data_IF_673040973433
#
_entry.id   IF_673040973433
#
_cell.length_a   1.000
_cell.length_b   1.000
_cell.length_c   1.000
_cell.angle_alpha   90.00
_cell.angle_beta   90.00
_cell.angle_gamma   90.00
#
_symmetry.space_group_name_H-M   'P 1'
#
loop_
_entity.id
_entity.type
_entity.pdbx_description
1 polymer ?
#
# COMPACT_ATOMS: atom_id res chain seq x y z
N UNK A 1 2.94 -28.29 -16.63
CA UNK A 1 2.87 -27.60 -16.46
C UNK A 1 1.20 -27.14 -16.69
N UNK A 2 0.08 -27.00 -15.72
CA UNK A 2 -1.05 -27.15 -16.09
C UNK A 2 -1.34 -25.70 -16.29
N UNK A 3 -2.35 -25.37 -17.54
CA UNK A 3 -2.46 -24.08 -18.48
C UNK A 3 -3.21 -23.11 -17.38
N UNK A 4 -2.73 -22.29 -16.80
CA UNK A 4 -3.55 -21.09 -16.07
C UNK A 4 -4.15 -20.23 -17.21
N UNK A 5 -5.37 -20.30 -17.15
CA UNK A 5 -6.54 -18.95 -18.18
C UNK A 5 -7.20 -18.47 -17.33
N UNK A 6 -6.53 -17.17 -17.68
CA UNK A 6 -7.24 -15.78 -17.20
C UNK A 6 -8.47 -15.52 -17.00
N UNK A 7 -9.16 -14.88 -16.31
CA UNK A 7 -10.68 -15.76 -16.43
C UNK A 7 -11.21 -14.14 -16.43
N UNK A 8 -10.65 -13.34 -14.89
CA UNK A 8 -11.20 -11.86 -15.09
C UNK A 8 -9.65 -11.29 -14.93
N UNK A 9 -10.09 -9.97 -15.46
CA UNK A 9 -9.18 -9.07 -14.67
C UNK A 9 -9.67 -7.32 -14.17
N UNK A 10 -9.40 -7.10 -13.11
CA UNK A 10 -10.25 -5.78 -12.78
C UNK A 10 -9.37 -4.55 -13.07
N UNK A 11 -9.59 -3.85 -14.28
CA UNK A 11 -8.71 -3.31 -14.70
C UNK A 11 -9.03 -1.91 -14.35
N UNK A 12 -10.01 -1.56 -13.57
CA UNK A 12 -10.38 0.02 -12.69
C UNK A 12 -8.92 -0.25 -11.54
N UNK A 13 -9.15 -1.73 -10.73
CA UNK A 13 -8.44 -1.84 -9.48
C UNK A 13 -6.77 -1.52 -9.96
N UNK A 14 -6.39 -2.13 -11.14
CA UNK A 14 -4.92 -1.70 -11.24
C UNK A 14 -4.59 -0.65 -11.90
N UNK A 15 -5.89 0.41 -12.85
CA UNK A 15 -5.35 1.42 -12.90
C UNK A 15 -5.09 2.46 -11.65
N UNK A 16 -6.24 1.95 -10.56
CA UNK A 16 -6.49 2.79 -9.18
C UNK A 16 -5.09 2.45 -8.94
N UNK A 17 -4.43 0.78 -8.47
CA UNK A 17 -2.95 0.39 -7.87
C UNK A 17 -2.22 1.05 -8.70
N UNK A 18 -1.98 1.09 -9.62
CA UNK A 18 -0.74 1.96 -10.72
C UNK A 18 -0.93 3.29 -10.70
N UNK A 19 -1.86 4.52 -10.34
CA UNK A 19 -1.53 5.52 -9.83
C UNK A 19 -1.17 6.13 -8.35
N UNK A 20 -1.67 4.74 -7.21
CA UNK A 20 -1.33 4.50 -6.00
C UNK A 20 0.78 4.57 -5.79
N UNK A 21 1.15 3.79 -6.85
CA UNK A 21 2.38 3.21 -6.82
C UNK A 21 3.01 4.81 -7.47
N UNK A 22 2.72 5.10 -8.50
CA UNK A 22 3.13 6.96 -9.04
C UNK A 22 3.35 7.76 -7.80
N UNK A 23 2.07 7.74 -7.03
CA UNK A 23 2.18 9.08 -6.33
C UNK A 23 3.28 8.46 -4.85
N UNK A 24 3.15 7.08 -4.16
CA UNK A 24 4.22 6.86 -3.40
C UNK A 24 5.93 7.16 -4.12
N UNK A 25 6.28 6.66 -5.27
CA UNK A 25 7.38 6.88 -5.92
C UNK A 25 7.69 8.34 -5.89
N UNK A 26 6.79 9.49 -5.78
CA UNK A 26 7.48 10.69 -5.64
C UNK A 26 7.47 11.42 -4.19
N UNK A 27 6.29 10.19 -3.20
CA UNK A 27 7.01 11.03 -1.50
C UNK A 27 8.17 10.30 -1.42
N UNK A 28 8.70 8.79 -1.71
CA UNK A 28 9.80 8.01 -2.20
C UNK A 28 10.92 9.11 -2.01
N UNK A 29 10.92 9.80 -3.34
CA UNK A 29 11.59 10.66 -4.34
C UNK A 29 12.05 11.66 -3.54
N UNK A 30 11.30 12.44 -2.95
CA UNK A 30 11.28 13.66 -2.27
C UNK A 30 12.32 13.23 -0.71
N UNK A 31 12.06 11.77 -0.05
CA UNK A 31 13.03 11.43 0.86
C UNK A 31 14.36 11.39 0.32
N UNK A 32 14.69 10.81 -0.69
CA UNK A 32 15.76 10.61 -1.05
C UNK A 32 16.40 11.63 -1.18
N UNK A 33 15.83 13.05 -2.68
CA UNK A 33 16.37 14.01 -2.33
C UNK A 33 16.58 15.33 -1.53
N UNK A 34 16.08 15.17 -0.54
CA UNK A 34 16.22 15.51 1.00
C UNK A 34 17.62 14.75 1.87
N UNK A 35 17.87 13.80 1.48
CA UNK A 35 18.90 12.36 1.85
C UNK A 35 20.36 13.14 1.37
N UNK A 36 19.98 13.05 0.23
CA UNK A 36 20.68 13.46 -0.36
C UNK A 36 21.53 14.95 -0.29
N UNK A 37 20.46 16.01 -0.57
CA UNK A 37 20.88 17.52 -0.05
C UNK A 37 21.58 17.74 1.07
N UNK A 38 21.44 16.30 2.38
CA UNK A 38 22.37 16.40 3.03
C UNK A 38 23.39 15.62 3.69
N UNK A 39 23.91 15.06 2.23
CA UNK A 39 24.84 14.39 1.99
C UNK A 39 24.83 13.05 2.95
N UNK A 40 23.51 12.04 2.79
CA UNK A 40 23.26 11.02 3.21
C UNK A 40 23.18 10.61 2.54
N UNK A 41 24.22 8.58 1.98
CA UNK A 41 23.32 7.66 1.01
C UNK A 41 22.08 7.46 1.22
N UNK A 42 21.07 7.42 0.49
CA UNK A 42 20.00 6.88 0.55
C UNK A 42 20.13 5.86 -0.20
N UNK A 43 19.97 4.31 0.78
CA UNK A 43 19.56 3.23 0.40
C UNK A 43 18.11 2.55 0.64
N UNK A 44 17.72 1.69 0.16
CA UNK A 44 16.44 1.33 0.30
C UNK A 44 15.74 0.61 1.56
N UNK A 45 16.86 0.08 1.90
CA UNK A 45 16.33 -0.24 3.28
C UNK A 45 16.41 0.66 4.45
N UNK A 46 17.44 1.89 4.15
CA UNK A 46 17.36 3.39 5.09
C UNK A 46 16.09 3.99 4.83
N UNK A 47 15.27 4.10 3.56
CA UNK A 47 14.03 4.35 2.98
C UNK A 47 13.45 3.72 3.68
N UNK A 48 12.87 2.07 3.91
CA UNK A 48 12.19 1.45 4.60
C UNK A 48 11.97 2.07 6.00
N UNK A 49 13.73 1.71 6.65
CA UNK A 49 13.65 2.11 8.48
C UNK A 49 12.74 3.55 8.44
N UNK A 50 13.16 4.66 7.39
CA UNK A 50 12.60 6.07 7.48
C UNK A 50 10.97 6.00 7.71
N UNK A 51 10.50 4.90 6.91
CA UNK A 51 8.79 4.92 6.69
C UNK A 51 8.19 4.12 7.75
N UNK A 52 9.00 3.32 8.47
CA UNK A 52 8.78 2.03 9.47
C UNK A 52 8.90 3.04 10.89
N UNK A 53 10.18 3.75 11.28
CA UNK A 53 10.14 4.26 12.22
C UNK A 53 11.48 5.18 12.74
N UNK A 54 12.43 5.15 11.63
CA UNK A 54 13.79 6.15 11.27
C UNK A 54 14.76 6.02 12.39
N UNK A 55 15.30 4.70 12.96
CA UNK A 55 15.93 3.96 13.63
C UNK A 55 17.23 4.41 13.31
N UNK A 56 17.39 3.82 11.95
CA UNK A 56 19.00 3.67 11.41
C UNK A 56 19.39 5.34 10.93
N UNK A 57 18.05 5.99 10.60
CA UNK A 57 18.87 7.76 10.31
C UNK A 57 19.63 8.31 11.43
N UNK A 58 19.04 8.07 12.31
CA UNK A 58 19.90 8.59 13.48
C UNK A 58 21.34 8.18 13.61
N UNK A 59 21.26 6.52 13.74
CA UNK A 59 22.58 5.99 13.75
C UNK A 59 23.69 7.09 12.55
N UNK A 60 23.23 7.36 11.52
CA UNK A 60 23.82 7.53 10.40
C UNK A 60 24.13 9.32 10.65
N UNK A 61 23.18 9.90 10.94
CA UNK A 61 23.14 11.44 11.19
C UNK A 61 24.35 11.40 12.56
N UNK A 62 24.46 10.31 13.58
CA UNK A 62 25.68 10.79 14.92
C UNK A 62 26.84 10.82 14.12
N UNK A 63 26.77 9.73 13.37
CA UNK A 63 28.00 9.28 12.75
C UNK A 63 28.62 9.75 12.14
N UNK A 64 27.64 11.19 11.40
CA UNK A 64 28.53 11.80 10.81
C UNK A 64 28.70 13.19 11.47
N UNK A 65 28.25 13.75 12.54
CA UNK A 65 28.07 14.85 13.01
C UNK A 65 29.45 14.41 14.19
N UNK A 66 29.34 13.24 14.39
CA UNK A 66 30.59 13.19 15.12
C UNK A 66 31.72 13.15 14.64
N UNK A 67 32.12 13.27 13.48
CA UNK A 67 33.07 13.15 12.16
C UNK A 67 33.54 14.54 12.61
N UNK A 68 32.48 15.09 12.06
CA UNK A 68 32.64 17.25 12.16
C UNK A 68 32.79 18.20 13.48
N UNK A 69 32.42 17.44 14.53
CA UNK A 69 32.99 17.97 15.40
C UNK A 69 34.21 17.59 16.05
N UNK A 70 35.27 16.90 15.66
CA UNK A 70 36.39 16.88 15.85
C UNK A 70 37.44 17.95 16.04
N UNK A 71 37.82 18.46 17.23
CA UNK A 71 38.68 19.54 17.14
C UNK A 71 37.96 21.02 17.23
N UNK A 72 36.38 21.22 17.67
CA UNK A 72 35.84 22.31 17.59
C UNK A 72 35.86 22.53 18.67
N UNK A 73 35.46 23.70 18.88
CA UNK A 73 34.83 24.33 20.40
C UNK A 73 33.80 23.86 20.99
N UNK A 74 33.35 23.89 21.96
CA UNK A 74 32.00 23.59 22.70
C UNK A 74 30.56 24.68 21.95
N UNK A 75 31.14 25.52 21.60
CA UNK A 75 29.75 26.28 20.61
C UNK A 75 29.76 26.10 19.79
N UNK A 76 30.70 25.33 18.78
CA UNK A 76 30.28 25.06 17.40
C UNK A 76 29.95 23.57 17.77
N UNK A 77 30.34 22.75 18.51
CA UNK A 77 29.62 21.25 18.36
C UNK A 77 28.18 21.71 18.52
N UNK A 78 27.50 22.44 19.90
CA UNK A 78 26.09 22.94 20.20
C UNK A 78 25.67 23.76 18.60
N UNK A 79 26.42 23.78 17.53
CA UNK A 79 25.32 24.49 16.22
C UNK A 79 25.31 23.18 15.61
N UNK A 80 26.24 22.18 15.82
CA UNK A 80 26.25 21.25 14.90
C UNK A 80 25.09 20.21 15.40
N UNK A 81 24.90 19.94 16.58
CA UNK A 81 23.66 19.55 16.87
C UNK A 81 22.48 20.24 17.20
N UNK A 82 22.44 21.41 17.05
CA UNK A 82 21.11 21.68 16.73
C UNK A 82 20.81 21.28 14.99
N UNK A 83 21.64 21.58 14.16
CA UNK A 83 21.28 21.11 12.79
C UNK A 83 20.94 20.07 12.93
N UNK A 84 21.15 18.70 13.15
CA UNK A 84 21.55 17.67 13.41
C UNK A 84 20.47 17.20 13.51
N UNK A 85 19.49 17.41 14.82
CA UNK A 85 18.62 17.17 15.26
C UNK A 85 17.44 18.47 14.61
N UNK A 86 17.45 19.27 13.58
CA UNK A 86 16.73 19.75 12.73
C UNK A 86 16.33 19.30 11.45
N UNK A 87 18.02 18.70 10.98
CA UNK A 87 17.99 17.93 10.20
C UNK A 87 16.83 16.26 10.16
N UNK A 88 17.21 15.68 11.32
CA UNK A 88 16.54 14.85 12.17
C UNK A 88 15.23 14.86 11.96
N UNK A 89 14.64 16.12 12.54
CA UNK A 89 13.26 16.32 12.12
C UNK A 89 12.43 15.72 11.06
N UNK A 90 13.34 16.67 10.47
CA UNK A 90 12.44 16.76 9.06
C UNK A 90 12.51 15.43 8.13
N UNK A 91 13.60 14.62 8.20
CA UNK A 91 13.12 12.98 8.11
C UNK A 91 12.06 12.31 8.46
N UNK A 92 12.14 12.64 9.37
CA UNK A 92 10.70 12.10 10.41
C UNK A 92 9.31 12.95 10.20
N UNK A 93 9.89 14.18 9.40
CA UNK A 93 8.24 14.74 8.60
C UNK A 93 8.20 14.22 7.23
N UNK A 94 8.97 13.93 6.48
CA UNK A 94 8.98 13.47 4.90
C UNK A 94 8.79 12.08 5.21
N UNK A 95 9.27 11.35 6.10
CA UNK A 95 8.91 9.87 6.02
C UNK A 95 7.67 9.17 6.62
N UNK A 96 6.66 9.89 7.65
CA UNK A 96 5.91 10.17 8.03
C UNK A 96 5.14 10.86 6.96
N UNK A 97 5.02 11.51 5.85
CA UNK A 97 4.26 11.71 4.77
C UNK A 97 4.52 10.56 3.87
N UNK A 98 5.84 9.85 4.03
CA UNK A 98 5.87 8.65 2.26
C UNK A 98 4.82 7.61 2.92
N UNK A 99 4.99 7.23 4.25
CA UNK A 99 4.48 6.23 5.05
C UNK A 99 2.59 6.53 4.67
N UNK A 100 2.17 8.41 4.84
CA UNK A 100 0.70 7.83 4.60
C UNK A 100 0.62 7.48 2.88
N UNK A 101 1.18 8.12 1.86
CA UNK A 101 0.99 8.01 1.09
C UNK A 101 1.19 6.05 0.08
N UNK A 102 2.22 5.87 0.84
CA UNK A 102 2.03 4.01 0.84
C UNK A 102 0.65 3.21 1.66
N UNK A 103 0.25 3.66 3.05
CA UNK A 103 -0.49 3.21 3.40
C UNK A 103 -1.96 3.55 3.04
N UNK A 104 -2.30 4.81 2.49
CA UNK A 104 -3.68 5.68 2.22
C UNK A 104 -3.64 5.35 0.67
N UNK A 105 -2.95 5.37 -0.56
CA UNK A 105 -3.08 5.32 -1.78
C UNK A 105 -4.26 4.65 -2.07
N UNK A 106 -5.37 5.60 -2.43
CA UNK A 106 -6.60 4.83 -2.84
C UNK A 106 -6.83 3.37 -2.73
N UNK A 107 -6.92 3.16 -1.57
CA UNK A 107 -7.63 1.70 -1.63
C UNK A 107 -6.53 0.63 -1.05
N UNK A 108 -5.29 0.58 -1.29
CA UNK A 108 -4.97 -0.62 -1.38
C UNK A 108 -3.26 0.10 -0.59
N UNK A 109 -2.76 -1.00 0.15
CA UNK A 109 -1.51 -1.04 0.81
C UNK A 109 -0.63 -1.33 -0.49
N UNK A 110 0.80 -0.42 -0.46
CA UNK A 110 1.38 -0.16 -1.64
C UNK A 110 2.59 -1.46 -1.34
N UNK A 111 3.07 -2.55 -2.04
CA UNK A 111 4.24 -3.31 -1.29
C UNK A 111 5.54 -2.67 -1.64
N UNK A 112 6.14 -2.07 -1.00
CA UNK A 112 7.58 -1.67 -1.07
C UNK A 112 8.71 -1.84 -2.02
N UNK A 113 8.69 -3.60 -1.57
CA UNK A 113 8.89 -4.34 -2.29
C UNK A 113 9.38 -4.46 -3.98
N UNK A 114 8.26 -3.23 -4.17
CA UNK A 114 8.72 -3.49 -6.17
C UNK A 114 9.45 -1.76 -6.03
N UNK A 115 9.75 -0.87 -5.09
CA UNK A 115 10.30 -0.14 -5.80
C UNK A 115 12.44 -0.41 -5.46
N UNK A 116 12.75 0.46 -5.98
CA UNK A 116 14.21 0.22 -5.99
C UNK A 116 14.85 1.67 -6.13
N UNK A 117 16.19 1.97 -5.93
CA UNK A 117 17.06 3.16 -6.02
C UNK A 117 18.18 2.95 -6.59
N UNK A 118 18.40 3.31 -7.76
CA UNK A 118 19.17 3.36 -8.79
C UNK A 118 19.40 5.05 -8.91
N UNK A 119 21.01 5.27 -9.02
CA UNK A 119 21.39 6.81 -9.02
C UNK A 119 20.59 7.90 -8.66
N UNK A 120 20.36 7.47 -7.28
CA UNK A 120 19.42 8.84 -6.49
C UNK A 120 18.31 8.81 -6.62
N UNK A 121 17.31 8.02 -7.65
CA UNK A 121 16.22 7.83 -8.36
C UNK A 121 15.68 6.06 -7.54
N UNK A 122 14.27 6.93 -6.85
CA UNK A 122 13.34 5.94 -7.03
C UNK A 122 12.97 5.55 -8.18
N UNK A 123 12.61 3.85 -8.96
CA UNK A 123 11.72 3.37 -9.43
C UNK A 123 11.42 2.55 -9.04
N UNK A 124 10.19 2.01 -10.25
CA UNK A 124 9.48 0.40 -9.58
C UNK A 124 10.38 -0.31 -10.65
N UNK A 125 10.70 -2.11 -9.96
CA UNK A 125 10.95 -2.92 -10.94
C UNK A 125 10.27 -2.91 -12.62
N UNK A 126 11.07 -3.55 -12.83
CA UNK A 126 10.42 -3.74 -14.26
C UNK A 126 9.07 -4.28 -14.36
N UNK A 127 8.71 -5.33 -14.24
CA UNK A 127 7.92 -6.42 -13.63
C UNK A 127 6.74 -5.87 -12.54
N UNK A 128 7.28 -5.07 -12.24
CA UNK A 128 6.21 -4.26 -11.20
C UNK A 128 4.60 -4.38 -11.71
N UNK A 129 4.06 -3.44 -13.08
CA UNK A 129 3.04 -3.83 -13.61
C UNK A 129 2.71 -5.23 -14.15
N UNK A 130 3.17 -6.07 -14.15
CA UNK A 130 2.65 -7.36 -13.83
C UNK A 130 2.03 -7.62 -12.73
N UNK A 131 3.18 -7.26 -11.70
CA UNK A 131 3.24 -8.36 -10.86
C UNK A 131 1.63 -7.45 -10.53
N UNK A 132 1.54 -6.27 -10.45
CA UNK A 132 0.63 -5.40 -9.80
C UNK A 132 -0.91 -5.86 -10.57
N UNK A 133 -0.67 -6.41 -11.77
CA UNK A 133 -1.55 -6.82 -12.69
C UNK A 133 -2.16 -8.27 -11.92
N UNK A 134 -1.67 -8.60 -11.40
CA UNK A 134 -1.49 -10.43 -11.65
C UNK A 134 -2.18 -10.19 -10.14
N UNK A 135 -2.03 -9.54 -9.31
CA UNK A 135 -2.50 -9.08 -7.59
C UNK A 135 -4.41 -8.57 -8.06
N UNK A 136 -4.83 -8.25 -9.11
CA UNK A 136 -6.03 -7.59 -10.14
C UNK A 136 -6.45 -8.59 -10.44
N UNK A 137 -5.88 -9.99 -11.07
CA UNK A 137 -5.92 -10.54 -12.17
C UNK A 137 -6.69 -12.63 -11.48
N UNK A 138 -7.82 -12.92 -12.02
CA UNK A 138 -7.92 -14.34 -11.37
C UNK A 138 -7.63 -15.23 -12.40
N UNK A 139 -7.10 -16.15 -12.38
CA UNK A 139 -6.57 -17.39 -13.06
C UNK A 139 -7.37 -18.53 -12.48
N UNK A 140 -7.61 -19.17 -13.69
CA UNK A 140 -8.45 -20.66 -13.21
C UNK A 140 -7.74 -21.73 -14.07
N UNK A 141 -7.68 -22.87 -13.48
CA UNK A 141 -7.03 -23.75 -14.30
C UNK A 141 -8.17 -25.06 -14.16
N UNK A 142 -8.73 -24.90 -14.11
CA UNK A 142 -9.84 -26.32 -13.83
C UNK A 142 -11.30 -25.73 -14.08
N UNK A 143 -12.17 -26.72 -14.67
CA UNK A 143 -13.63 -26.03 -15.22
C UNK A 143 -14.24 -26.19 -13.96
N UNK A 144 -14.11 -26.58 -12.63
CA UNK A 144 -14.85 -26.53 -11.31
C UNK A 144 -14.46 -25.63 -10.51
N UNK A 145 -13.17 -24.83 -10.69
CA UNK A 145 -13.08 -23.05 -10.24
C UNK A 145 -13.77 -22.31 -10.88
N UNK A 146 -13.58 -22.55 -12.00
CA UNK A 146 -14.90 -21.52 -13.07
C UNK A 146 -15.76 -21.58 -12.70
N UNK A 147 -16.49 -22.88 -12.78
CA UNK A 147 -18.19 -22.87 -12.08
C UNK A 147 -17.95 -22.01 -10.31
N UNK A 148 -17.22 -22.07 -9.55
CA UNK A 148 -17.19 -21.88 -8.45
C UNK A 148 -16.98 -20.19 -8.19
N UNK A 149 -16.31 -19.75 -9.47
CA UNK A 149 -15.98 -18.32 -9.80
C UNK A 149 -17.38 -17.49 -10.53
N UNK A 150 -17.82 -18.12 -11.37
CA UNK A 150 -18.68 -17.70 -11.64
C UNK A 150 -20.48 -17.69 -10.57
N UNK A 151 -20.39 -18.60 -9.87
CA UNK A 151 -21.21 -18.69 -9.11
C UNK A 151 -20.94 -17.82 -7.68
N UNK A 152 -19.94 -17.38 -7.27
CA UNK A 152 -19.13 -16.35 -6.36
C UNK A 152 -19.65 -15.00 -7.06
N UNK A 153 -19.41 -15.00 -8.56
CA UNK A 153 -19.94 -13.41 -9.49
C UNK A 153 -20.94 -12.70 -8.95
N UNK A 154 -21.97 -14.29 -9.26
CA UNK A 154 -23.04 -13.79 -8.94
C UNK A 154 -23.70 -13.20 -7.74
N UNK A 155 -22.96 -13.78 -6.32
CA UNK A 155 -23.30 -13.49 -4.93
C UNK A 155 -22.71 -11.97 -5.43
N UNK A 156 -21.51 -11.69 -5.27
CA UNK A 156 -20.95 -10.21 -5.13
C UNK A 156 -22.00 -9.08 -5.96
N UNK A 157 -22.44 -9.33 -7.00
CA UNK A 157 -23.24 -9.08 -7.97
C UNK A 157 -25.04 -9.07 -7.30
N UNK A 158 -25.37 -10.02 -6.80
CA UNK A 158 -26.98 -9.62 -5.99
C UNK A 158 -26.40 -8.82 -4.85
N UNK A 159 -25.39 -8.68 -4.25
CA UNK A 159 -24.59 -8.33 -2.51
C UNK A 159 -25.09 -6.31 -2.91
N UNK A 160 -24.08 -6.49 -4.44
CA UNK A 160 -24.00 -5.19 -4.39
C UNK A 160 -25.07 -4.56 -5.45
N UNK A 161 -26.64 -5.24 -5.91
CA UNK A 161 -27.91 -5.04 -5.96
C UNK A 161 -28.72 -4.48 -4.79
N UNK A 162 -28.46 -5.53 -3.64
CA UNK A 162 -29.28 -5.44 -2.26
C UNK A 162 -28.72 -3.82 -1.92
N UNK A 163 -27.36 -3.43 -1.78
CA UNK A 163 -26.73 -2.55 -1.41
C UNK A 163 -27.65 -1.36 -1.97
N UNK A 164 -27.97 -0.98 -3.36
CA UNK A 164 -28.21 0.08 -4.10
C UNK A 164 -29.70 -0.04 -3.62
N UNK A 165 -30.31 -1.00 -3.51
CA UNK A 165 -31.84 -1.19 -3.27
C UNK A 165 -31.51 -0.31 -1.71
N UNK A 166 -31.37 -0.09 -1.00
CA UNK A 166 -31.18 -0.01 0.57
C UNK A 166 -30.62 1.46 0.57
N UNK A 167 -29.23 2.05 -0.21
CA UNK A 167 -29.18 3.43 -0.37
C UNK A 167 -30.64 3.96 -0.83
N UNK A 168 -31.17 3.53 -1.59
CA UNK A 168 -32.31 4.02 -2.60
C UNK A 168 -33.61 4.26 -1.73
N UNK A 169 -33.32 3.34 -0.70
CA UNK A 169 -34.87 3.09 0.22
C UNK A 169 -34.30 4.38 1.88
N UNK A 170 -32.79 4.32 1.92
CA UNK A 170 -32.32 5.04 2.67
C UNK A 170 -32.61 6.70 2.36
N UNK A 171 -32.24 6.92 1.07
CA UNK A 171 -32.44 8.61 0.54
C UNK A 171 -33.52 8.82 0.75
N UNK A 172 -35.15 7.94 0.68
CA UNK A 172 -36.29 8.28 0.74
C UNK A 172 -36.83 7.86 2.15
N UNK A 173 -35.79 8.06 3.29
CA UNK A 173 -36.12 7.78 4.65
C UNK A 173 -37.17 6.50 5.21
N UNK A 174 -37.03 5.64 4.43
CA UNK A 174 -37.41 3.80 4.54
C UNK A 174 -36.75 3.18 5.51
N UNK A 175 -35.26 3.57 5.63
CA UNK A 175 -33.92 2.44 6.31
C UNK A 175 -34.30 2.46 7.77
N UNK A 176 -34.85 3.57 8.49
CA UNK A 176 -35.21 3.68 9.84
C UNK A 176 -35.93 2.19 10.74
N UNK A 177 -36.44 1.34 9.79
CA UNK A 177 -36.88 0.34 9.97
C UNK A 177 -36.01 -1.31 10.17
N UNK A 178 -35.05 -0.86 8.91
CA UNK A 178 -34.48 -2.23 8.53
C UNK A 178 -32.82 -2.55 9.24
N UNK A 179 -31.99 -2.31 10.20
CA UNK A 179 -30.98 -2.28 10.78
C UNK A 179 -31.12 -3.22 11.95
N UNK A 180 -30.09 -4.36 12.66
CA UNK A 180 -28.83 -4.28 11.22
C UNK A 180 -29.07 -6.15 11.17
N UNK A 181 -29.15 -6.39 9.41
CA UNK A 181 -28.98 -7.73 8.71
C UNK A 181 -27.29 -7.34 8.31
N UNK A 182 -26.86 -6.09 8.33
CA UNK A 182 -25.66 -5.85 7.41
C UNK A 182 -24.82 -4.81 8.05
N UNK A 183 -23.42 -5.15 8.32
CA UNK A 183 -22.53 -4.53 9.12
C UNK A 183 -21.80 -3.47 8.14
N UNK A 184 -21.46 -2.20 9.29
CA UNK A 184 -21.30 -0.14 8.56
C UNK A 184 -20.17 -0.71 7.47
N UNK A 185 -19.40 -2.08 7.37
CA UNK A 185 -18.16 -1.45 6.20
C UNK A 185 -17.65 -2.03 4.96
N UNK A 186 -19.20 -2.03 4.54
CA UNK A 186 -19.60 -3.45 3.11
C UNK A 186 -19.12 -1.70 2.14
N UNK A 187 -18.43 -2.19 1.50
CA UNK A 187 -17.25 -1.42 0.17
C UNK A 187 -17.06 -2.37 -0.56
N UNK A 188 -18.15 -2.20 -1.71
CA UNK A 188 -18.09 -3.27 -2.57
C UNK A 188 -17.09 -4.44 -3.04
N UNK A 189 -18.28 -5.56 -2.70
CA UNK A 189 -17.24 -6.92 -2.47
C UNK A 189 -16.48 -6.96 -3.93
N UNK A 190 -15.25 -8.05 -3.42
CA UNK A 190 -14.80 -8.67 -4.89
C UNK A 190 -14.13 -9.98 -4.05
N UNK A 191 -14.01 -10.68 -5.83
CA UNK A 191 -13.46 -12.03 -5.40
C UNK A 191 -11.76 -11.38 -5.39
N UNK A 192 -11.18 -12.22 -4.17
CA UNK A 192 -9.89 -11.50 -4.36
C UNK A 192 -9.07 -13.20 -4.60
N UNK A 193 -9.13 -14.18 -4.58
CA UNK A 193 -8.81 -14.96 -4.94
C UNK A 193 -9.87 -16.83 -4.80
N UNK A 194 -8.99 -17.75 -5.79
CA UNK A 194 -9.75 -18.89 -5.23
C UNK A 194 -8.74 -19.78 -5.35
N UNK A 195 -8.12 -20.43 -4.27
CA UNK A 195 -7.10 -21.54 -4.41
C UNK A 195 -7.28 -22.69 -4.64
N UNK A 196 -6.47 -23.93 -4.52
CA UNK A 196 -6.46 -25.07 -4.48
C UNK A 196 -7.25 -25.86 -4.31
N UNK A 197 -8.15 -25.87 -2.96
CA UNK A 197 -9.03 -26.73 -2.98
C UNK A 197 -10.62 -26.02 -2.97
N UNK A 198 -10.31 -24.36 -3.47
CA UNK A 198 -12.09 -24.18 -4.06
C UNK A 198 -11.95 -22.83 -3.12
N UNK A 199 -11.30 -22.92 -1.82
CA UNK A 199 -11.83 -22.05 -1.33
C UNK A 199 -11.88 -20.65 -1.77
N UNK A 200 -12.93 -19.47 -1.57
CA UNK A 200 -12.51 -18.01 -2.33
C UNK A 200 -12.64 -17.37 -1.42
N UNK A 201 -11.66 -16.02 -1.73
CA UNK A 201 -11.63 -15.08 -0.34
C UNK A 201 -12.01 -13.88 -1.13
N UNK A 202 -12.91 -13.31 -0.48
CA UNK A 202 -13.74 -12.20 -0.82
C UNK A 202 -13.47 -10.84 -0.33
N UNK A 203 -13.30 -9.64 -0.35
CA UNK A 203 -13.73 -8.36 0.00
C UNK A 203 -14.73 -8.03 0.48
N UNK A 204 -15.05 -7.76 1.87
CA UNK A 204 -16.47 -6.93 2.34
C UNK A 204 -16.74 -7.85 3.99
N UNK A 205 -16.81 -8.98 3.91
CA UNK A 205 -16.04 -9.64 5.61
C UNK A 205 -16.22 -11.26 5.08
N UNK A 206 -15.33 -11.64 5.78
CA UNK A 206 -15.32 -13.05 5.61
C UNK A 206 -16.54 -13.91 6.26
N UNK A 207 -17.50 -14.35 5.33
CA UNK A 207 -18.20 -15.24 5.96
C UNK A 207 -17.84 -16.40 6.70
N UNK A 208 -17.30 -16.78 7.47
CA UNK A 208 -17.29 -18.08 8.90
C UNK A 208 -18.29 -19.10 8.44
N UNK A 209 -18.27 -20.04 7.76
CA UNK A 209 -19.03 -21.29 8.22
C UNK A 209 -18.92 -21.90 9.91
N UNK A 210 -19.80 -21.39 10.32
CA UNK A 210 -19.69 -22.42 11.41
C UNK A 210 -19.94 -23.57 11.29
N UNK A 211 -19.60 -24.62 11.78
CA UNK A 211 -20.00 -25.94 11.83
C UNK A 211 -21.44 -26.32 13.06
#
# INVERSE_FOLDING_TARGET
MESKNLIHRDIPAIEEAVKGYAIAQKQLQIVVDYLKSVGVEATFDLLKDIINQGGKVVEALNKKSSREKQGLSISLQNVIDEDTQRIYGEIKRLGENASKATVNSLSHAIDLDLFYISEGNVSLLPDSKERIGDKYSVYIDSPEREDIYIKAQNVVTAISELKKSIDKADKKGLVGKLLPILPSTYSGARILSVDADGETEITGESFGFIK
#
